data_IF_782846252395
#
_entry.id   IF_782846252395
#
_cell.length_a   1.000
_cell.length_b   1.000
_cell.length_c   1.000
_cell.angle_alpha   90.00
_cell.angle_beta   90.00
_cell.angle_gamma   90.00
#
_symmetry.space_group_name_H-M   'P 1'
#
loop_
_entity.id
_entity.type
_entity.pdbx_description
1 polymer ?
#
# COMPACT_ATOMS: atom_id res chain seq x y z
N UNK A 1 -15.04 -4.00 -25.37
CA UNK A 1 -14.20 -3.07 -24.75
C UNK A 1 -14.38 -2.09 -24.25
N UNK A 2 -15.48 -1.56 -24.61
CA UNK A 2 -15.80 -0.37 -23.48
C UNK A 2 -16.87 -0.67 -22.57
N UNK A 3 -17.46 -2.18 -22.44
CA UNK A 3 -18.34 -2.88 -21.31
C UNK A 3 -16.80 -3.44 -20.38
N UNK A 4 -15.93 -4.01 -20.82
CA UNK A 4 -14.98 -4.32 -20.08
C UNK A 4 -14.28 -3.28 -19.23
N UNK A 5 -13.81 -1.65 -20.03
CA UNK A 5 -13.67 -1.05 -19.22
C UNK A 5 -14.65 0.19 -18.16
N UNK A 6 -16.18 -0.04 -18.48
CA UNK A 6 -17.10 0.19 -17.47
C UNK A 6 -16.80 -1.01 -16.16
N UNK A 7 -16.73 -2.24 -16.64
CA UNK A 7 -17.03 -2.99 -15.25
C UNK A 7 -15.46 -2.46 -14.61
N UNK A 8 -14.04 -2.69 -15.24
CA UNK A 8 -13.23 -2.10 -14.40
C UNK A 8 -13.18 -1.01 -13.64
N UNK A 9 -13.98 -0.04 -14.12
CA UNK A 9 -14.50 1.19 -13.49
C UNK A 9 -15.30 1.06 -12.24
N UNK A 10 -16.11 0.12 -12.26
CA UNK A 10 -17.06 0.18 -11.47
C UNK A 10 -16.39 -0.83 -10.26
N UNK A 11 -15.75 -1.92 -10.32
CA UNK A 11 -14.48 -2.36 -9.67
C UNK A 11 -13.27 -1.81 -8.72
N UNK A 12 -13.07 -0.42 -9.30
CA UNK A 12 -12.19 0.57 -9.05
C UNK A 12 -13.57 1.19 -8.01
N UNK A 13 -14.02 1.55 -8.15
CA UNK A 13 -15.18 2.38 -7.84
C UNK A 13 -15.86 1.94 -6.43
N UNK A 14 -16.50 0.64 -6.62
CA UNK A 14 -17.04 -0.20 -5.69
C UNK A 14 -16.18 -0.60 -4.13
N UNK A 15 -14.79 -0.86 -4.79
CA UNK A 15 -14.41 -0.94 -3.48
C UNK A 15 -13.96 0.07 -2.68
N UNK A 16 -14.30 1.48 -3.01
CA UNK A 16 -13.86 2.41 -2.31
C UNK A 16 -15.13 2.87 -0.85
N UNK A 17 -15.88 2.41 -1.33
CA UNK A 17 -17.08 2.59 -0.35
C UNK A 17 -16.68 1.54 1.20
N UNK A 18 -15.73 0.07 0.80
CA UNK A 18 -15.29 -1.43 1.68
C UNK A 18 -14.44 -0.21 3.21
N UNK A 19 -14.14 0.54 3.12
CA UNK A 19 -12.71 0.74 4.03
C UNK A 19 -13.07 2.18 5.39
N UNK A 20 -14.32 2.52 5.13
CA UNK A 20 -14.93 3.44 6.10
C UNK A 20 -15.10 2.44 7.57
N UNK A 21 -13.99 2.91 8.83
CA UNK A 21 -14.04 2.33 9.76
C UNK A 21 -15.30 2.71 10.55
N UNK A 22 -16.57 2.07 10.89
CA UNK A 22 -17.37 2.43 11.28
C UNK A 22 -17.16 2.24 12.94
N UNK A 23 -17.37 3.36 12.99
CA UNK A 23 -16.94 3.74 14.42
C UNK A 23 -17.95 2.82 15.13
N UNK A 24 -17.81 2.63 16.41
CA UNK A 24 -18.84 1.95 17.27
C UNK A 24 -18.99 3.21 18.30
N UNK A 25 -19.97 3.05 18.92
CA UNK A 25 -20.80 4.07 20.33
C UNK A 25 -19.86 3.16 21.24
N UNK A 26 -19.50 3.55 22.26
CA UNK A 26 -19.66 2.57 23.70
C UNK A 26 -21.07 2.52 24.26
N UNK A 27 -21.33 1.60 24.54
CA UNK A 27 -22.58 1.36 25.69
C UNK A 27 -22.11 0.11 26.37
N UNK A 28 -23.22 0.68 27.66
CA UNK A 28 -22.66 -0.32 29.03
C UNK A 28 -22.77 -1.30 29.58
N UNK A 29 -22.19 -2.00 30.58
CA UNK A 29 -22.12 -2.82 31.34
C UNK A 29 -23.53 -3.37 31.55
N UNK A 30 -24.42 -4.57 31.74
CA UNK A 30 -24.95 -5.06 32.70
C UNK A 30 -24.44 -6.24 32.62
N UNK A 31 -23.88 -7.28 33.87
CA UNK A 31 -23.89 -8.52 33.93
C UNK A 31 -25.34 -8.98 34.69
N UNK A 32 -25.84 -9.99 34.14
CA UNK A 32 -26.79 -10.97 35.27
C UNK A 32 -26.31 -12.41 34.40
N UNK A 33 -26.31 -13.46 35.62
CA UNK A 33 -25.63 -14.92 35.71
C UNK A 33 -27.17 -15.63 35.66
N UNK A 34 -27.30 -17.12 35.54
CA UNK A 34 -27.98 -17.96 35.97
C UNK A 34 -28.84 -18.85 35.01
N UNK A 35 -28.99 -19.87 34.57
CA UNK A 35 -29.05 -20.89 35.31
C UNK A 35 -29.77 -22.23 34.50
N UNK A 36 -29.16 -23.20 34.49
CA UNK A 36 -29.97 -24.70 34.40
C UNK A 36 -30.79 -24.83 32.89
N UNK A 37 -30.67 -25.92 31.81
CA UNK A 37 -31.38 -27.30 32.37
C UNK A 37 -31.12 -28.23 31.30
N UNK A 38 -30.06 -29.27 31.82
CA UNK A 38 -30.30 -30.50 30.97
C UNK A 38 -31.18 -31.07 30.81
N UNK A 39 -31.51 -31.71 29.96
CA UNK A 39 -32.63 -33.16 29.73
C UNK A 39 -32.22 -33.65 28.22
N UNK A 40 -32.07 -35.34 29.11
CA UNK A 40 -31.54 -36.07 27.83
C UNK A 40 -32.69 -36.80 26.40
N UNK A 41 -31.77 -37.72 25.68
CA UNK A 41 -32.89 -38.60 25.18
C UNK A 41 -32.21 -38.76 23.76
N UNK A 42 -31.65 -39.65 23.33
CA UNK A 42 -31.82 -40.76 22.60
C UNK A 42 -31.55 -40.82 20.50
N UNK A 43 -30.88 -40.57 20.17
CA UNK A 43 -30.83 -41.85 18.97
C UNK A 43 -31.10 -41.67 17.44
N UNK A 44 -30.38 -42.21 16.89
CA UNK A 44 -30.66 -42.57 15.06
C UNK A 44 -30.33 -41.25 14.36
N UNK A 45 -28.95 -41.30 13.63
CA UNK A 45 -28.91 -42.20 12.28
C UNK A 45 -29.26 -40.98 11.02
N UNK A 46 -28.31 -41.13 10.08
CA UNK A 46 -28.32 -40.73 8.84
C UNK A 46 -27.52 -39.41 8.32
N UNK A 47 -26.49 -40.10 7.64
CA UNK A 47 -25.97 -38.86 6.38
C UNK A 47 -25.80 -37.22 6.42
N UNK A 48 -24.53 -37.78 6.96
CA UNK A 48 -23.59 -36.24 6.65
C UNK A 48 -23.44 -35.67 5.87
N UNK A 49 -24.02 -35.05 4.60
CA UNK A 49 -23.77 -34.79 3.44
C UNK A 49 -22.94 -33.82 3.72
N UNK A 50 -21.31 -33.83 3.08
CA UNK A 50 -20.48 -32.80 3.25
C UNK A 50 -20.90 -30.94 2.97
N UNK A 51 -20.49 -30.66 4.09
CA UNK A 51 -20.62 -29.38 3.90
C UNK A 51 -19.53 -28.90 2.75
N UNK A 52 -19.40 -28.50 1.68
CA UNK A 52 -18.65 -27.93 0.68
C UNK A 52 -18.04 -26.82 1.38
N UNK A 53 -16.96 -26.58 1.89
CA UNK A 53 -15.99 -25.55 2.21
C UNK A 53 -15.79 -25.07 0.80
N UNK A 54 -16.67 -23.70 0.60
CA UNK A 54 -16.55 -22.83 -0.16
C UNK A 54 -15.41 -22.22 0.35
N UNK A 55 -14.55 -22.25 -0.33
CA UNK A 55 -13.11 -21.84 -0.47
C UNK A 55 -13.85 -20.81 -0.89
N UNK A 56 -13.38 -19.68 0.18
CA UNK A 56 -13.38 -17.84 -0.11
C UNK A 56 -12.07 -17.92 -0.55
N UNK A 57 -11.94 -17.73 -1.76
CA UNK A 57 -11.27 -17.24 -2.57
C UNK A 57 -11.46 -16.00 -2.00
N UNK A 58 -10.64 -15.64 -1.79
CA UNK A 58 -10.56 -14.02 -1.44
C UNK A 58 -10.41 -13.23 -2.46
N UNK A 59 -10.92 -12.88 -3.36
CA UNK A 59 -11.23 -11.90 -4.36
C UNK A 59 -10.10 -10.65 -3.88
N UNK A 60 -8.23 -11.50 -5.07
CA UNK A 60 -8.00 -10.41 -4.65
C UNK A 60 -7.69 -9.31 -5.54
N UNK A 61 -7.95 -8.29 -4.84
CA UNK A 61 -8.13 -6.98 -5.54
C UNK A 61 -6.63 -6.40 -6.11
N UNK A 62 -6.55 -6.76 -7.52
CA UNK A 62 -5.38 -6.28 -8.17
C UNK A 62 -4.96 -4.51 -7.90
N UNK A 63 -5.62 -3.81 -7.17
CA UNK A 63 -5.87 -2.82 -7.14
C UNK A 63 -5.91 -2.35 -5.92
N UNK A 64 -5.88 -2.49 -4.55
CA UNK A 64 -6.21 -2.56 -3.81
C UNK A 64 -4.43 -1.86 -3.57
N UNK A 65 -3.93 -1.38 -4.06
CA UNK A 65 -2.68 -0.67 -3.04
C UNK A 65 -3.02 1.17 -4.19
N UNK A 66 -3.40 0.66 -5.46
CA UNK A 66 -3.97 1.80 -5.53
C UNK A 66 -4.42 3.10 -4.99
N UNK A 67 -5.58 2.84 -4.06
CA UNK A 67 -5.82 3.87 -2.79
C UNK A 67 -5.19 3.79 -1.74
N UNK A 68 -4.42 3.03 -1.36
CA UNK A 68 -4.20 2.59 -0.20
C UNK A 68 -3.62 3.65 0.45
N UNK A 69 -3.93 4.43 1.67
CA UNK A 69 -3.54 5.12 2.77
C UNK A 69 -3.57 6.58 1.90
N UNK A 70 -4.72 6.83 0.96
CA UNK A 70 -4.88 8.44 0.14
C UNK A 70 -6.81 8.26 0.56
N UNK A 71 -7.08 9.52 0.40
CA UNK A 71 -8.57 9.57 1.33
C UNK A 71 -8.37 10.62 -0.01
N UNK A 72 -9.84 10.86 0.19
CA UNK A 72 -10.67 12.14 -0.29
C UNK A 72 -10.32 12.19 -2.01
N UNK A 73 -10.16 13.71 -2.38
CA UNK A 73 -9.48 14.27 -3.72
C UNK A 73 -8.49 13.49 -4.04
N UNK A 74 -7.52 13.43 -3.25
CA UNK A 74 -6.43 12.63 -3.62
C UNK A 74 -6.38 10.81 -4.07
N UNK A 75 -7.50 10.17 -3.32
CA UNK A 75 -7.54 8.78 -4.09
C UNK A 75 -8.00 8.94 -5.05
N UNK A 76 -8.98 9.87 -5.41
CA UNK A 76 -9.92 10.04 -6.99
C UNK A 76 -8.36 10.33 -7.95
N UNK A 77 -7.85 11.14 -7.52
CA UNK A 77 -6.66 11.43 -8.51
C UNK A 77 -5.82 10.50 -9.10
N UNK A 78 -5.69 9.53 -7.75
CA UNK A 78 -4.76 8.20 -8.03
C UNK A 78 -5.46 7.22 -8.83
N UNK A 79 -6.94 7.11 -8.53
CA UNK A 79 -7.44 6.20 -9.33
C UNK A 79 -7.78 6.23 -10.72
N UNK A 80 -7.68 7.78 -11.02
CA UNK A 80 -7.84 8.42 -12.56
C UNK A 80 -6.63 8.36 -13.18
N UNK A 81 -5.09 8.49 -12.27
CA UNK A 81 -4.13 8.33 -12.81
C UNK A 81 -3.73 7.06 -13.26
N UNK A 82 -4.38 6.18 -12.25
CA UNK A 82 -4.05 4.53 -13.04
C UNK A 82 -4.71 3.92 -13.94
N UNK A 83 -6.22 4.75 -13.79
CA UNK A 83 -7.02 4.18 -15.07
C UNK A 83 -6.16 5.01 -16.56
N UNK A 84 -6.01 5.88 -16.56
CA UNK A 84 -5.70 6.46 -17.80
C UNK A 84 -4.28 6.01 -18.18
N UNK A 85 -3.19 5.70 -16.94
CA UNK A 85 -1.81 4.60 -17.28
C UNK A 85 -2.65 3.05 -17.89
N UNK A 86 -3.40 3.12 -17.69
CA UNK A 86 -3.98 1.22 -18.38
C UNK A 86 -4.46 1.22 -19.44
N UNK A 87 -5.08 2.34 -19.49
CA UNK A 87 -5.66 2.16 -21.14
C UNK A 87 -4.89 2.88 -22.42
N UNK A 88 -4.23 3.62 -21.37
CA UNK A 88 -2.80 4.04 -22.60
C UNK A 88 -1.88 2.64 -22.41
N UNK A 89 -1.45 2.23 -21.75
CA UNK A 89 -0.39 0.17 -22.17
C UNK A 89 -1.12 -0.54 -23.50
N UNK A 90 -3.00 -0.58 -22.68
CA UNK A 90 -3.73 -1.51 -23.90
C UNK A 90 -3.47 -0.98 -25.27
N UNK A 91 -3.85 0.63 -25.14
CA UNK A 91 -3.77 0.81 -26.85
C UNK A 91 -2.06 0.92 -27.49
N UNK A 92 -1.46 0.95 -26.22
CA UNK A 92 -0.04 0.55 -26.92
C UNK A 92 0.41 -0.22 -27.62
N UNK A 93 -0.68 -1.33 -27.98
CA UNK A 93 -1.10 -3.09 -28.62
C UNK A 93 -1.46 -2.90 -29.82
N UNK A 94 -2.19 -1.78 -30.24
CA UNK A 94 -3.01 -1.78 -30.69
C UNK A 94 -2.28 -1.13 -32.30
N UNK A 95 -2.88 -2.05 -33.66
CA UNK A 95 -1.83 -1.20 -34.77
C UNK A 95 -2.68 0.12 -35.14
N UNK A 96 -1.89 1.50 -35.63
CA UNK A 96 -1.94 2.61 -35.87
C UNK A 96 -2.70 3.34 -34.38
N UNK A 97 -2.78 3.26 -33.63
CA UNK A 97 -2.44 3.68 -32.18
C UNK A 97 -1.43 5.04 -31.95
N UNK A 98 -1.76 6.23 -31.66
CA UNK A 98 -1.02 6.89 -31.39
C UNK A 98 -0.20 6.81 -30.07
N UNK A 99 -0.18 5.62 -29.47
CA UNK A 99 0.17 5.46 -28.34
C UNK A 99 1.53 4.35 -28.51
N UNK A 100 1.26 4.10 -30.25
CA UNK A 100 2.39 3.10 -30.45
C UNK A 100 3.67 3.55 -30.25
N UNK A 101 4.22 2.65 -28.83
CA UNK A 101 5.60 2.66 -28.08
C UNK A 101 6.60 1.75 -29.56
N UNK A 102 7.55 2.76 -29.85
CA UNK A 102 8.74 2.23 -30.24
C UNK A 102 10.04 1.55 -29.46
N UNK A 103 9.29 1.07 -28.08
CA UNK A 103 10.48 1.18 -26.67
C UNK A 103 11.54 1.28 -26.63
N UNK A 104 12.02 2.64 -27.63
CA UNK A 104 13.31 3.10 -27.93
C UNK A 104 13.79 4.14 -27.02
N UNK A 105 12.20 5.20 -27.19
CA UNK A 105 11.99 6.74 -26.14
C UNK A 105 11.82 6.87 -24.63
N UNK A 106 12.21 5.62 -23.87
CA UNK A 106 12.46 6.12 -22.60
C UNK A 106 12.93 6.98 -22.04
N UNK A 107 12.42 7.71 -20.70
CA UNK A 107 12.75 8.64 -20.14
C UNK A 107 14.41 7.86 -18.98
N UNK A 108 14.18 6.85 -19.31
CA UNK A 108 15.17 6.26 -18.17
C UNK A 108 15.87 5.65 -19.42
N UNK A 109 17.35 5.39 -19.27
CA UNK A 109 18.04 4.67 -19.99
C UNK A 109 18.56 3.43 -19.62
N UNK A 110 18.27 2.36 -20.41
CA UNK A 110 18.63 0.86 -20.69
C UNK A 110 19.19 0.58 -19.81
N UNK A 111 20.97 1.03 -20.59
CA UNK A 111 22.10 0.65 -19.98
C UNK A 111 22.17 1.44 -18.54
N UNK A 112 21.48 2.06 -17.96
CA UNK A 112 21.62 2.43 -16.24
C UNK A 112 20.23 1.19 -15.82
N UNK A 113 19.64 1.27 -16.59
CA UNK A 113 18.40 0.16 -15.58
C UNK A 113 19.40 -1.42 -15.26
N UNK A 114 20.22 -1.73 -16.60
CA UNK A 114 20.68 -3.16 -16.35
C UNK A 114 22.00 -2.84 -15.44
N UNK A 115 22.48 -2.30 -15.40
CA UNK A 115 23.71 -1.77 -14.30
C UNK A 115 23.24 -1.81 -13.30
N UNK A 116 22.24 -1.25 -12.90
CA UNK A 116 21.70 -1.44 -11.72
C UNK A 116 21.01 -2.83 -11.17
N UNK A 117 20.29 -3.27 -11.54
CA UNK A 117 19.92 -5.20 -11.76
C UNK A 117 21.41 -5.76 -11.66
N UNK A 118 22.34 -5.47 -12.56
CA UNK A 118 23.74 -6.06 -11.80
C UNK A 118 24.43 -5.83 -10.75
N UNK A 119 24.06 -4.74 -9.85
CA UNK A 119 24.86 -4.84 -8.37
C UNK A 119 24.70 -6.07 -7.92
N UNK A 120 23.54 -6.91 -7.74
CA UNK A 120 23.51 -7.86 -7.13
C UNK A 120 24.42 -9.05 -8.41
N UNK A 121 25.18 -9.89 -7.08
CA UNK A 121 26.61 -10.71 -7.95
C UNK A 121 26.02 -11.69 -8.41
N UNK A 122 24.03 -12.35 -7.87
CA UNK A 122 23.31 -13.58 -8.17
C UNK A 122 22.95 -12.86 -9.46
N UNK A 123 22.86 -11.86 -10.28
CA UNK A 123 21.98 -12.19 -11.37
C UNK A 123 23.25 -11.94 -13.02
N UNK A 124 23.35 -13.18 -13.39
CA UNK A 124 24.13 -13.31 -14.04
C UNK A 124 24.02 -12.60 -15.80
N UNK A 125 22.68 -13.34 -15.85
CA UNK A 125 21.68 -13.00 -17.37
C UNK A 125 20.80 -12.07 -17.45
N UNK A 126 20.22 -10.88 -18.03
CA UNK A 126 19.34 -10.07 -17.92
C UNK A 126 18.53 -10.45 -19.42
N UNK A 127 17.21 -10.25 -19.73
CA UNK A 127 16.09 -10.53 -20.64
C UNK A 127 16.16 -9.14 -21.64
N UNK A 128 16.20 -9.02 -22.69
CA UNK A 128 15.62 -7.77 -23.44
C UNK A 128 15.10 -6.72 -22.34
N UNK A 129 14.10 -7.90 -22.52
CA UNK A 129 12.09 -7.41 -21.91
C UNK A 129 12.41 -6.47 -20.94
N UNK A 130 13.32 -6.84 -19.97
CA UNK A 130 13.28 -7.01 -18.41
C UNK A 130 14.28 -5.08 -18.09
N UNK A 131 14.70 -4.65 -18.95
CA UNK A 131 15.12 -2.95 -19.09
C UNK A 131 13.71 -2.74 -19.47
N UNK A 132 13.03 -2.90 -20.44
CA UNK A 132 11.96 -2.46 -21.15
C UNK A 132 11.16 -2.25 -19.88
N UNK A 133 10.63 -3.04 -19.11
CA UNK A 133 9.80 -3.24 -18.43
C UNK A 133 9.55 -1.98 -17.42
N UNK A 134 11.00 -2.43 -16.65
CA UNK A 134 11.43 -1.52 -15.81
C UNK A 134 11.36 -0.10 -15.77
N UNK A 135 11.88 -0.09 -17.48
CA UNK A 135 11.62 1.73 -17.55
C UNK A 135 10.50 2.35 -17.01
N UNK A 136 9.26 1.92 -17.76
CA UNK A 136 8.05 1.74 -17.87
C UNK A 136 7.48 1.94 -16.34
N UNK A 137 7.86 0.73 -15.70
CA UNK A 137 7.62 0.84 -14.00
C UNK A 137 8.08 1.66 -13.02
N UNK A 138 9.43 1.84 -13.49
CA UNK A 138 10.11 3.13 -12.58
C UNK A 138 9.34 4.40 -13.04
N UNK A 139 8.69 4.92 -14.32
CA UNK A 139 7.93 6.03 -14.86
C UNK A 139 6.88 6.08 -13.49
N UNK A 140 6.05 4.98 -13.84
CA UNK A 140 4.95 4.94 -13.07
C UNK A 140 4.95 4.94 -11.57
N UNK A 141 5.91 4.08 -10.92
CA UNK A 141 6.49 4.50 -9.71
C UNK A 141 7.00 5.57 -8.72
N UNK A 142 7.93 6.49 -9.71
CA UNK A 142 8.15 7.96 -9.62
C UNK A 142 7.13 8.85 -9.47
N UNK A 143 6.05 8.84 -10.41
CA UNK A 143 4.96 9.95 -10.48
C UNK A 143 3.99 9.59 -9.89
N UNK A 144 3.33 8.26 -9.32
CA UNK A 144 2.87 7.99 -8.43
C UNK A 144 3.39 8.12 -6.86
N UNK A 145 4.71 8.01 -6.29
CA UNK A 145 5.39 8.53 -5.26
C UNK A 145 5.50 9.92 -5.06
N UNK A 146 5.55 10.49 -6.18
CA UNK A 146 5.32 11.88 -6.24
C UNK A 146 4.23 12.68 -6.00
N UNK A 147 3.34 12.30 -6.82
CA UNK A 147 2.08 12.42 -6.34
C UNK A 147 1.57 12.13 -4.68
N UNK A 148 1.77 11.07 -4.22
CA UNK A 148 1.43 10.68 -2.76
C UNK A 148 1.94 11.76 -2.13
N UNK A 149 3.61 12.22 -1.90
CA UNK A 149 4.23 12.70 -1.30
C UNK A 149 3.88 14.24 -1.35
N UNK A 150 3.10 14.86 -2.76
CA UNK A 150 2.50 16.02 -3.26
C UNK A 150 1.77 16.10 -2.59
N UNK A 151 0.59 15.10 -1.88
CA UNK A 151 -0.66 15.29 -1.02
C UNK A 151 -0.23 15.68 0.24
N UNK A 152 0.96 15.42 0.72
CA UNK A 152 1.41 15.56 2.14
C UNK A 152 2.19 17.38 2.66
N UNK A 153 2.74 17.49 1.38
CA UNK A 153 3.29 19.05 0.91
C UNK A 153 2.01 20.20 1.07
N UNK A 154 0.88 19.62 0.31
CA UNK A 154 -0.47 20.49 0.19
C UNK A 154 -0.78 20.69 1.38
N UNK A 155 -1.26 19.34 2.36
CA UNK A 155 -1.66 19.11 4.04
C UNK A 155 -1.12 20.42 4.25
N UNK A 156 0.69 20.03 4.30
CA UNK A 156 0.74 21.36 4.90
C UNK A 156 1.53 22.69 4.32
N UNK A 157 0.52 23.04 3.68
CA UNK A 157 0.21 24.03 2.95
C UNK A 157 1.44 24.96 2.49
N UNK A 158 2.19 23.59 1.90
CA UNK A 158 3.77 23.97 1.04
C UNK A 158 3.41 23.84 -0.61
N UNK A 159 4.16 24.54 -1.28
CA UNK A 159 4.08 24.27 -2.53
C UNK A 159 6.10 24.10 -3.14
N UNK A 160 6.16 23.35 -2.69
CA UNK A 160 7.64 22.85 -2.63
C UNK A 160 8.08 21.65 -1.75
N UNK A 161 8.13 20.59 -2.41
CA UNK A 161 8.20 19.34 -1.79
C UNK A 161 9.69 18.91 -1.29
N UNK A 162 9.44 18.29 -0.18
CA UNK A 162 10.76 17.94 0.38
C UNK A 162 10.53 16.19 1.10
N UNK A 163 12.05 16.12 1.19
CA UNK A 163 12.32 14.90 1.90
C UNK A 163 11.20 14.24 2.59
N UNK A 164 10.74 15.11 3.96
CA UNK A 164 10.04 15.07 4.82
C UNK A 164 8.72 14.37 3.90
N UNK A 165 8.06 14.99 2.92
CA UNK A 165 6.98 14.25 2.25
C UNK A 165 6.86 12.99 1.48
N UNK A 166 8.17 12.49 1.61
CA UNK A 166 8.40 11.12 0.71
C UNK A 166 8.36 10.58 1.72
N UNK A 167 8.77 10.42 3.23
CA UNK A 167 9.20 10.15 4.16
C UNK A 167 7.63 9.60 4.98
N UNK A 168 7.03 10.50 4.53
CA UNK A 168 5.50 10.27 5.30
C UNK A 168 4.10 9.71 4.40
N UNK A 169 4.87 9.79 2.93
CA UNK A 169 3.88 9.01 1.93
C UNK A 169 3.97 7.90 2.71
N UNK A 170 5.30 7.32 2.34
CA UNK A 170 6.31 5.76 2.36
C UNK A 170 5.24 5.02 3.78
N UNK A 171 4.55 5.95 4.33
CA UNK A 171 4.19 5.39 6.10
C UNK A 171 2.49 5.04 5.38
N UNK A 172 2.33 5.52 4.28
CA UNK A 172 0.58 5.42 4.34
C UNK A 172 0.37 4.13 3.43
N UNK A 173 1.06 3.03 3.07
CA UNK A 173 1.08 1.98 2.93
C UNK A 173 2.42 1.30 2.63
N UNK A 174 1.86 -0.34 3.09
CA UNK A 174 2.95 -1.31 2.99
C UNK A 174 3.83 -1.52 1.35
N UNK A 175 3.20 -1.13 0.74
CA UNK A 175 3.50 -1.57 -0.64
C UNK A 175 5.14 -0.85 -0.61
N UNK A 176 5.58 0.24 0.34
CA UNK A 176 6.76 0.60 0.14
C UNK A 176 7.65 0.18 1.28
N UNK A 177 7.45 -0.63 2.03
CA UNK A 177 8.02 -1.13 3.10
C UNK A 177 9.92 -1.65 2.61
N UNK A 178 10.01 -1.80 1.14
CA UNK A 178 11.38 -2.12 0.78
C UNK A 178 11.84 -1.15 0.75
N UNK A 179 11.35 0.55 1.45
CA UNK A 179 12.64 1.23 1.26
C UNK A 179 12.59 1.86 2.77
N UNK A 180 12.05 1.30 3.91
CA UNK A 180 12.58 1.40 5.18
C UNK A 180 13.63 1.75 5.36
N UNK A 181 15.00 1.42 5.17
CA UNK A 181 16.32 0.88 5.39
C UNK A 181 16.79 2.42 4.24
N UNK A 182 16.37 3.13 2.96
CA UNK A 182 16.51 3.78 2.65
C UNK A 182 16.44 4.99 2.71
N UNK A 183 14.75 5.33 3.15
CA UNK A 183 14.05 6.52 3.87
C UNK A 183 14.01 6.71 5.38
N UNK A 184 15.11 7.22 6.13
CA UNK A 184 15.28 7.41 6.97
C UNK A 184 13.83 7.97 8.19
N UNK A 185 12.98 7.16 8.72
CA UNK A 185 11.68 7.99 9.26
C UNK A 185 12.04 7.86 10.73
N UNK A 186 11.41 9.34 10.99
CA UNK A 186 12.17 9.77 12.05
C UNK A 186 10.86 8.80 13.35
N UNK A 187 12.02 8.78 13.97
CA UNK A 187 11.75 7.70 15.04
C UNK A 187 11.59 6.31 15.68
N UNK A 188 12.02 5.97 14.07
CA UNK A 188 13.06 4.47 14.37
C UNK A 188 14.77 4.48 14.56
N UNK A 189 15.39 4.30 15.69
CA UNK A 189 16.23 4.55 15.86
C UNK A 189 16.91 3.12 16.20
N UNK A 190 17.50 2.08 15.49
CA UNK A 190 17.60 0.78 15.81
C UNK A 190 18.41 1.05 17.04
N UNK A 191 18.02 0.71 18.54
CA UNK A 191 18.95 0.56 19.34
C UNK A 191 18.37 0.96 20.79
N UNK A 192 16.89 1.73 20.40
CA UNK A 192 16.27 2.24 21.83
C UNK A 192 15.76 0.83 22.43
N UNK A 193 16.38 -0.12 23.19
CA UNK A 193 15.92 -0.74 24.36
C UNK A 193 15.15 -0.61 25.16
N UNK A 194 14.31 -0.44 25.61
CA UNK A 194 13.23 0.24 26.73
C UNK A 194 14.35 -0.12 28.26
N UNK A 195 14.80 0.51 28.53
CA UNK A 195 15.03 0.98 30.12
C UNK A 195 14.59 1.33 30.97
N UNK A 196 13.69 0.66 32.03
CA UNK A 196 13.16 1.48 33.01
C UNK A 196 14.06 1.71 34.05
N UNK A 197 13.73 2.79 34.77
CA UNK A 197 14.20 2.68 36.32
C UNK A 197 15.50 3.38 36.49
N UNK A 198 15.68 4.92 37.05
CA UNK A 198 16.19 4.94 38.10
C UNK A 198 15.94 6.71 38.21
N UNK A 199 15.88 7.19 39.18
CA UNK A 199 15.24 8.69 39.50
C UNK A 199 16.22 8.63 40.53
N UNK A 200 17.12 9.67 40.63
CA UNK A 200 18.18 10.05 40.97
C UNK A 200 18.62 11.88 41.58
N UNK A 201 17.34 12.41 42.65
CA UNK A 201 17.86 13.63 42.92
C UNK A 201 19.50 13.58 43.76
N UNK A 202 19.76 14.38 43.20
CA UNK A 202 20.94 15.50 44.41
C UNK A 202 20.91 17.10 44.22
N UNK A 203 20.67 17.34 45.65
CA UNK A 203 20.17 18.72 45.88
C UNK A 203 21.58 19.15 46.19
N UNK A 204 21.71 20.55 46.69
CA UNK A 204 23.16 21.36 46.76
C UNK A 204 24.73 21.32 46.97
N UNK A 205 25.15 22.02 47.00
CA UNK A 205 25.48 23.43 47.50
C UNK A 205 26.66 24.20 46.53
N UNK A 206 26.23 25.46 47.10
CA UNK A 206 27.71 26.00 46.83
C UNK A 206 28.98 26.06 47.74
N UNK A 207 29.83 26.29 47.78
CA UNK A 207 30.51 27.46 48.89
C UNK A 207 32.31 27.01 48.48
N UNK A 208 32.57 28.08 48.54
CA UNK A 208 34.36 28.98 48.13
C UNK A 208 35.33 28.13 48.76
N UNK A 209 36.65 28.28 47.78
CA UNK A 209 38.09 28.82 48.46
C UNK A 209 38.72 29.25 47.32
#
# INVERSE_FOLDING_TARGET
MEENNREQLEQINQMGHANEPTGSPAEDLTVSNGDQLLTNGAGVDGTGEGMAEEELVEEFDVFRNVGQGLSGHYREIMIQYWQELINEIEQTNEPGSAHQDDFKSHSLPFARIRKVMKTDEEVRMISAEAPIIFAKACEIFITELTMRAWCISEKNKRRTLQKADIADALKQSDMFDFLIDIVPRAGITPGATSGTTATETTTANSIRE
#
